data_IF_266647331552
#
_entry.id   IF_266647331552
#
_cell.length_a   1.000
_cell.length_b   1.000
_cell.length_c   1.000
_cell.angle_alpha   90.00
_cell.angle_beta   90.00
_cell.angle_gamma   90.00
#
_symmetry.space_group_name_H-M   'P 1'
#
loop_
_entity.id
_entity.type
_entity.pdbx_description
1 polymer ?
#
# COMPACT_ATOMS: atom_id res chain seq x y z
N UNK A 1 -10.86 -10.56 29.96
CA UNK A 1 -10.81 -10.12 29.08
C UNK A 1 -9.44 -9.46 28.85
N UNK A 2 -8.90 -9.69 27.44
CA UNK A 2 -7.78 -9.57 27.12
C UNK A 2 -7.97 -8.00 26.83
N UNK A 3 -6.96 -7.30 27.14
CA UNK A 3 -6.92 -5.94 26.60
C UNK A 3 -5.64 -5.83 25.05
N UNK A 4 -6.98 -5.62 23.87
CA UNK A 4 -6.78 -5.46 22.28
C UNK A 4 -6.33 -4.07 22.09
N UNK A 5 -5.20 -3.71 23.29
CA UNK A 5 -4.67 -2.45 22.65
C UNK A 5 -3.68 -3.08 21.50
N UNK A 6 -3.42 -1.98 20.59
CA UNK A 6 -2.95 -1.86 19.30
C UNK A 6 -1.39 -1.83 19.49
N UNK A 7 -0.54 -2.35 18.57
CA UNK A 7 0.85 -1.92 19.51
C UNK A 7 1.67 -0.48 19.06
N UNK A 8 2.44 -0.07 19.65
CA UNK A 8 3.33 0.80 19.88
C UNK A 8 3.58 1.16 18.13
N UNK A 9 4.08 0.34 17.18
CA UNK A 9 4.41 0.29 15.93
C UNK A 9 2.86 0.61 14.89
N UNK A 10 1.77 0.22 15.59
CA UNK A 10 0.16 0.03 14.92
C UNK A 10 -0.04 1.98 14.31
N UNK A 11 0.01 2.01 16.19
CA UNK A 11 -0.31 3.41 16.63
C UNK A 11 0.51 4.25 16.08
N UNK A 12 1.97 4.33 15.34
CA UNK A 12 2.88 5.62 15.37
C UNK A 12 1.98 5.49 13.58
N UNK A 13 2.25 4.14 13.00
CA UNK A 13 1.68 3.90 11.81
C UNK A 13 0.25 4.93 11.37
N UNK A 14 -0.61 4.39 12.14
CA UNK A 14 -1.61 4.68 12.17
C UNK A 14 -2.13 6.59 12.35
N UNK A 15 -1.25 6.94 12.88
CA UNK A 15 -0.79 8.51 13.43
C UNK A 15 -0.42 9.38 11.48
N UNK A 16 0.77 8.59 11.59
CA UNK A 16 1.56 8.65 9.92
C UNK A 16 0.43 8.88 9.33
N UNK A 17 -0.14 7.64 8.68
CA UNK A 17 -1.56 8.21 7.45
C UNK A 17 -2.08 8.59 7.72
N UNK A 18 -2.46 8.95 8.87
CA UNK A 18 -3.75 9.72 9.33
C UNK A 18 -3.23 11.25 8.51
N UNK A 19 -2.24 12.07 9.40
CA UNK A 19 -1.59 12.95 8.75
C UNK A 19 -1.42 13.04 7.14
N UNK A 20 -1.44 11.96 6.29
CA UNK A 20 -0.50 12.59 5.25
C UNK A 20 -2.06 11.94 4.52
N UNK A 21 -3.22 11.68 4.83
CA UNK A 21 -4.22 11.21 4.27
C UNK A 21 -4.96 12.26 3.35
N UNK A 22 -4.79 13.46 3.66
CA UNK A 22 -5.45 14.55 2.97
C UNK A 22 -4.61 14.68 1.33
N UNK A 23 -3.63 14.72 1.16
CA UNK A 23 -2.03 14.65 0.67
C UNK A 23 -2.41 13.52 -0.63
N UNK A 24 -2.63 12.40 0.20
CA UNK A 24 -2.43 10.85 -0.34
C UNK A 24 -3.81 11.18 -1.15
N UNK A 25 -5.08 11.56 -0.97
CA UNK A 25 -6.47 11.65 -1.65
C UNK A 25 -6.18 12.31 -2.68
N UNK A 26 -5.72 13.72 -2.58
CA UNK A 26 -5.19 14.71 -3.41
C UNK A 26 -4.69 14.43 -4.51
N UNK A 27 -3.78 13.24 -4.16
CA UNK A 27 -2.71 12.73 -5.38
C UNK A 27 -3.50 11.21 -5.51
N UNK A 28 -5.04 11.16 -5.79
CA UNK A 28 -5.56 9.96 -6.46
C UNK A 28 -5.23 9.70 -7.68
N UNK A 29 -5.45 10.63 -8.70
CA UNK A 29 -4.82 10.66 -9.98
C UNK A 29 -3.86 10.02 -10.20
N UNK A 30 -2.71 11.23 -9.10
CA UNK A 30 -1.21 10.50 -9.87
C UNK A 30 -0.79 8.71 -9.87
N UNK A 31 -1.54 8.47 -8.44
CA UNK A 31 -1.67 6.80 -7.80
C UNK A 31 -2.08 6.47 -8.45
N UNK A 32 -3.77 6.48 -9.49
CA UNK A 32 -4.63 5.55 -10.43
C UNK A 32 -3.70 5.45 -11.25
N UNK A 33 -3.51 6.91 -12.45
CA UNK A 33 -2.50 6.54 -13.50
C UNK A 33 -1.05 5.34 -13.77
N UNK A 34 -0.52 5.76 -12.14
CA UNK A 34 0.84 4.99 -11.61
C UNK A 34 0.44 3.29 -11.87
N UNK A 35 -0.56 3.19 -10.95
CA UNK A 35 -0.62 1.64 -10.07
C UNK A 35 -2.31 1.19 -11.37
N UNK A 36 -2.60 1.34 -12.16
CA UNK A 36 -3.55 1.10 -13.11
C UNK A 36 -3.24 -0.22 -13.97
N UNK A 37 -2.09 -0.29 -14.33
CA UNK A 37 -1.44 -1.84 -14.70
C UNK A 37 -1.83 -2.94 -13.70
N UNK A 38 -0.54 -2.45 -12.52
CA UNK A 38 -0.38 -3.51 -11.56
C UNK A 38 -1.23 -3.58 -10.92
N UNK A 39 -2.47 -2.89 -10.64
CA UNK A 39 -4.01 -3.38 -9.81
C UNK A 39 -4.56 -4.20 -10.75
N UNK A 40 -5.10 -3.89 -12.22
CA UNK A 40 -5.27 -4.81 -13.21
C UNK A 40 -4.50 -6.25 -12.86
N UNK A 41 -3.17 -6.18 -12.54
CA UNK A 41 -2.93 -7.62 -12.65
C UNK A 41 -3.17 -8.39 -11.40
N UNK A 42 -3.10 -7.45 -10.08
CA UNK A 42 -3.19 -8.35 -8.83
C UNK A 42 -5.02 -8.57 -8.92
N UNK A 43 -5.56 -8.17 -9.38
CA UNK A 43 -7.12 -8.51 -9.35
C UNK A 43 -7.57 -10.01 -10.45
N UNK A 44 -6.45 -9.71 -11.29
CA UNK A 44 -6.72 -11.07 -12.19
C UNK A 44 -5.41 -12.36 -11.18
N UNK A 45 -4.40 -11.99 -10.72
CA UNK A 45 -4.09 -13.29 -9.84
C UNK A 45 -5.01 -13.60 -8.86
N UNK A 46 -5.92 -12.83 -8.46
CA UNK A 46 -6.49 -12.99 -6.97
C UNK A 46 -8.00 -13.78 -7.94
N UNK A 47 -7.87 -14.07 -8.74
CA UNK A 47 -8.82 -14.86 -9.84
C UNK A 47 -10.58 -14.08 -9.34
N UNK A 48 -10.54 -12.82 -9.27
CA UNK A 48 -12.05 -11.97 -8.61
C UNK A 48 -12.62 -12.10 -9.94
N UNK A 49 -13.94 -12.41 -10.35
CA UNK A 49 -14.74 -13.12 -11.64
C UNK A 49 -15.56 -11.54 -11.22
N UNK A 50 -17.25 -11.37 -11.60
CA UNK A 50 -18.35 -10.57 -11.75
C UNK A 50 -19.12 -11.81 -10.40
N UNK A 51 -19.68 -11.03 -9.56
CA UNK A 51 -20.42 -11.90 -8.54
C UNK A 51 -19.36 -12.22 -7.14
N UNK A 52 -17.98 -11.91 -7.18
CA UNK A 52 -17.27 -12.22 -5.74
C UNK A 52 -17.69 -10.81 -5.37
N UNK A 53 -17.09 -11.94 -3.90
CA UNK A 53 -17.21 -11.17 -2.82
C UNK A 53 -15.78 -11.30 -2.08
N UNK A 54 -15.41 -9.80 -1.90
CA UNK A 54 -13.86 -9.49 -2.19
C UNK A 54 -13.98 -8.85 -0.68
N UNK A 55 -12.41 -8.89 -0.43
CA UNK A 55 -12.20 -8.39 1.02
C UNK A 55 -10.50 -7.54 0.28
N UNK A 56 -11.08 -6.40 0.39
CA UNK A 56 -10.19 -5.10 0.39
C UNK A 56 -9.62 -4.49 1.19
N UNK A 57 -7.88 -5.20 1.66
CA UNK A 57 -7.47 -4.81 2.93
C UNK A 57 -6.20 -3.39 2.28
N UNK A 58 -6.50 -2.23 3.57
CA UNK A 58 -5.74 -1.08 3.72
C UNK A 58 -6.43 -0.23 2.39
N UNK A 59 -8.01 -0.45 2.26
CA UNK A 59 -8.29 0.09 1.04
C UNK A 59 -7.98 1.75 0.67
N UNK A 60 -7.59 2.43 1.94
CA UNK A 60 -7.48 3.86 1.85
C UNK A 60 -8.69 4.55 1.62
N UNK A 61 -8.62 5.61 0.86
CA UNK A 61 -9.70 6.92 0.24
C UNK A 61 -10.49 5.81 -1.02
N UNK A 62 -10.04 4.39 -1.11
CA UNK A 62 -11.03 3.74 -2.01
C UNK A 62 -10.54 3.74 -3.40
N UNK A 63 -9.30 4.21 -4.28
CA UNK A 63 -9.21 4.30 -5.19
C UNK A 63 -8.81 2.54 -6.35
N UNK A 64 -8.43 1.97 -5.20
CA UNK A 64 -8.75 0.29 -5.79
C UNK A 64 -9.98 -0.07 -5.72
N UNK A 65 -10.49 -0.09 -4.71
CA UNK A 65 -12.06 -0.14 -4.59
C UNK A 65 -13.11 -0.41 -5.33
N UNK A 66 -12.44 1.20 -5.91
CA UNK A 66 -13.68 1.55 -7.32
C UNK A 66 -13.34 0.79 -8.47
N UNK A 67 -12.20 0.64 -8.89
CA UNK A 67 -11.51 -0.24 -9.99
C UNK A 67 -12.30 -1.62 -9.52
N UNK A 68 -11.99 -2.35 -8.22
CA UNK A 68 -12.72 -3.64 -7.96
C UNK A 68 -14.11 -3.52 -7.83
N UNK A 69 -14.55 -2.53 -7.84
CA UNK A 69 -16.24 -2.52 -7.81
C UNK A 69 -17.04 -2.79 -9.30
N UNK A 70 -16.39 -2.35 -9.99
CA UNK A 70 -16.32 -2.27 -11.42
C UNK A 70 -16.20 -4.11 -11.81
N UNK A 71 -14.77 -4.30 -11.35
CA UNK A 71 -14.71 -5.43 -12.06
C UNK A 71 -15.86 -6.77 -11.37
N UNK A 72 -16.47 -6.68 -9.70
CA UNK A 72 -17.39 -7.82 -9.27
C UNK A 72 -18.51 -7.57 -10.03
N UNK A 73 -18.81 -6.30 -10.13
CA UNK A 73 -20.18 -5.82 -10.72
C UNK A 73 -21.66 -5.78 -9.67
N UNK A 74 -22.47 -5.16 -9.94
CA UNK A 74 -23.64 -5.23 -9.20
C UNK A 74 -24.21 -6.20 -8.38
N UNK A 75 -23.54 -7.58 -8.67
CA UNK A 75 -24.58 -9.16 -8.18
C UNK A 75 -22.77 -9.12 -7.03
N UNK A 76 -22.03 -8.47 -7.12
CA UNK A 76 -20.78 -8.48 -6.42
C UNK A 76 -20.58 -7.96 -4.96
N UNK A 77 -19.78 -8.39 -3.75
CA UNK A 77 -20.01 -7.74 -2.91
C UNK A 77 -18.45 -7.23 -2.44
N UNK A 78 -18.11 -6.33 -1.96
CA UNK A 78 -16.77 -5.89 -1.35
C UNK A 78 -16.84 -5.67 0.31
N UNK A 79 -16.29 -6.09 1.21
CA UNK A 79 -15.75 -5.46 2.13
C UNK A 79 -14.25 -4.86 2.16
N UNK A 80 -14.60 -3.40 2.53
CA UNK A 80 -13.66 -2.53 1.91
C UNK A 80 -13.00 -2.01 3.59
N UNK A 81 -11.82 -2.44 4.02
CA UNK A 81 -11.48 -2.20 5.59
C UNK A 81 -9.64 -1.19 5.45
N UNK A 82 -9.57 -0.44 6.47
CA UNK A 82 -9.31 0.67 6.57
C UNK A 82 -8.65 0.89 7.98
N UNK A 83 -7.18 0.89 8.18
CA UNK A 83 -6.90 1.23 10.17
C UNK A 83 -7.15 2.51 10.71
N UNK A 84 -7.15 3.45 9.45
CA UNK A 84 -7.59 4.94 9.30
C UNK A 84 -9.11 5.32 9.66
N UNK A 85 -10.01 5.26 10.73
CA UNK A 85 -11.19 5.94 10.28
C UNK A 85 -11.19 6.99 10.00
N UNK A 86 -10.70 8.24 9.08
CA UNK A 86 -10.61 9.61 8.77
C UNK A 86 -10.57 8.93 7.40
N UNK A 87 -9.66 7.75 6.46
CA UNK A 87 -9.67 7.16 5.15
C UNK A 87 -10.79 6.26 5.27
N UNK A 88 -11.68 5.63 6.01
CA UNK A 88 -12.78 4.11 5.69
C UNK A 88 -14.03 5.79 5.88
N UNK A 89 -13.88 7.27 6.42
CA UNK A 89 -14.74 8.34 5.57
C UNK A 89 -14.81 8.52 4.70
N UNK A 90 -13.37 8.82 4.17
CA UNK A 90 -13.57 9.17 2.64
C UNK A 90 -13.47 8.21 1.73
N UNK A 91 -13.33 7.38 2.05
CA UNK A 91 -13.64 5.74 1.14
C UNK A 91 -15.34 5.55 1.47
N UNK A 92 -16.18 5.87 1.55
CA UNK A 92 -17.13 6.11 2.48
C UNK A 92 -18.11 6.89 1.23
N UNK A 93 -17.45 8.01 1.58
CA UNK A 93 -17.88 9.68 0.68
C UNK A 93 -17.84 9.15 -1.28
N UNK A 94 -16.50 8.62 -1.36
CA UNK A 94 -15.97 8.18 -2.80
C UNK A 94 -17.34 7.62 -3.31
N UNK A 95 -17.03 6.03 -2.50
CA UNK A 95 -18.07 4.76 -3.19
C UNK A 95 -19.50 5.44 -3.26
N UNK A 96 -19.88 6.67 -2.25
CA UNK A 96 -21.23 7.16 -2.23
C UNK A 96 -21.46 7.84 -3.35
N UNK A 97 -20.50 8.57 -4.16
CA UNK A 97 -20.43 9.55 -5.09
C UNK A 97 -20.17 8.86 -6.53
N UNK A 98 -19.84 7.48 -6.24
CA UNK A 98 -19.41 6.68 -7.48
C UNK A 98 -21.10 5.93 -7.48
N UNK A 99 -21.95 5.71 -6.57
CA UNK A 99 -22.84 4.94 -6.67
C UNK A 99 -22.80 3.71 -6.32
N UNK A 100 -21.78 2.91 -5.45
CA UNK A 100 -21.39 1.62 -5.44
C UNK A 100 -21.93 1.04 -4.27
N UNK A 101 -23.28 0.48 -4.58
CA UNK A 101 -24.13 -0.22 -3.02
C UNK A 101 -23.43 -1.65 -2.93
N UNK A 102 -22.25 -2.04 -3.72
CA UNK A 102 -21.91 -3.10 -3.36
C UNK A 102 -21.05 -3.42 -2.20
N UNK A 103 -20.98 -1.89 -1.90
CA UNK A 103 -19.14 -1.54 -1.12
C UNK A 103 -19.28 -1.47 0.63
N UNK A 104 -19.13 -2.26 1.38
CA UNK A 104 -18.98 -2.03 2.57
C UNK A 104 -17.71 -1.19 3.06
N UNK A 105 -17.66 -0.26 4.02
CA UNK A 105 -16.65 0.38 4.49
C UNK A 105 -16.49 0.11 5.80
N UNK A 106 -14.80 -0.72 6.44
CA UNK A 106 -14.99 -0.91 7.99
C UNK A 106 -13.68 -0.07 8.23
N UNK A 107 -13.49 0.76 9.40
CA UNK A 107 -12.35 0.76 10.14
C UNK A 107 -12.30 -0.69 11.10
N UNK A 108 -10.95 -1.03 10.91
CA UNK A 108 -10.18 -2.50 11.28
C UNK A 108 -9.29 -2.82 10.80
N UNK A 109 -8.75 -3.08 12.27
CA UNK A 109 -7.00 -3.58 12.03
C UNK A 109 -6.91 -4.70 11.30
N UNK A 110 -5.93 -5.09 10.20
CA UNK A 110 -6.39 -6.12 9.57
C UNK A 110 -5.63 -7.33 10.14
N UNK A 111 -4.46 -7.15 10.67
CA UNK A 111 -3.76 -7.80 11.63
C UNK A 111 -4.47 -8.71 13.09
N UNK A 112 -6.10 -7.86 13.11
CA UNK A 112 -6.79 -8.64 14.00
C UNK A 112 -7.83 -9.59 13.02
N UNK A 113 -8.59 -10.87 13.67
CA UNK A 113 -9.65 -11.93 12.86
C UNK A 113 -10.34 -10.88 12.65
N UNK A 114 -11.07 -10.87 11.61
CA UNK A 114 -12.18 -10.63 11.25
C UNK A 114 -13.49 -12.00 11.99
N UNK A 115 -14.94 -10.73 12.26
CA UNK A 115 -15.91 -11.64 12.14
C UNK A 115 -16.26 -12.77 11.41
N UNK A 116 -16.00 -12.30 9.66
CA UNK A 116 -16.26 -12.88 8.47
C UNK A 116 -15.54 -14.24 8.65
N UNK A 117 -16.07 -15.58 8.46
CA UNK A 117 -15.02 -16.70 8.38
C UNK A 117 -15.48 -17.44 7.17
N UNK A 118 -14.41 -17.87 5.92
CA UNK A 118 -14.81 -18.48 4.81
C UNK A 118 -15.63 -18.03 4.24
N UNK A 119 -15.86 -16.32 4.08
CA UNK A 119 -17.04 -15.90 3.33
C UNK A 119 -16.34 -15.08 1.86
N UNK A 120 -14.88 -15.19 1.95
CA UNK A 120 -14.71 -14.39 1.27
C UNK A 120 -14.07 -15.46 -0.05
N UNK A 121 -14.47 -15.14 -1.53
CA UNK A 121 -14.29 -15.79 -2.73
C UNK A 121 -12.45 -15.27 -3.08
N UNK A 122 -12.26 -14.08 -2.54
CA UNK A 122 -10.88 -13.68 -2.93
C UNK A 122 -10.55 -12.39 -1.95
N UNK A 123 -9.49 -12.13 -1.72
CA UNK A 123 -9.10 -11.16 -1.01
C UNK A 123 -7.84 -10.08 -1.37
N UNK A 124 -7.16 -9.25 -1.41
CA UNK A 124 -6.87 -8.16 -2.08
C UNK A 124 -6.09 -7.24 -0.67
N UNK A 125 -4.65 -6.65 -0.93
CA UNK A 125 -3.71 -5.86 -0.07
C UNK A 125 -3.09 -4.91 -1.17
N UNK A 126 -3.38 -3.78 -1.54
CA UNK A 126 -2.70 -2.76 -2.41
C UNK A 126 -1.31 -1.92 -1.26
N UNK A 127 -0.07 -1.83 -1.61
CA UNK A 127 1.12 -1.53 -0.64
C UNK A 127 0.25 -1.32 0.87
N UNK A 128 -0.32 -2.40 1.15
CA UNK A 128 -0.52 -2.18 2.63
C UNK A 128 0.10 -2.96 3.60
N UNK A 129 0.06 -3.92 2.77
CA UNK A 129 0.74 -5.46 3.87
C UNK A 129 2.10 -4.92 4.48
N UNK A 130 3.11 -4.38 3.62
CA UNK A 130 4.51 -4.03 4.34
C UNK A 130 4.64 -2.89 5.31
N UNK A 131 3.36 -2.58 5.58
CA UNK A 131 3.53 -1.17 6.56
C UNK A 131 3.10 -1.85 8.14
N UNK A 132 2.49 -2.87 8.09
CA UNK A 132 1.99 -3.87 9.26
C UNK A 132 3.02 -4.05 9.71
N UNK A 133 3.15 -4.13 11.45
CA UNK A 133 4.06 -4.41 11.80
C UNK A 133 4.16 -5.78 12.19
N UNK A 134 3.55 -6.77 11.92
CA UNK A 134 3.39 -7.87 12.33
C UNK A 134 2.25 -8.51 10.69
N UNK A 135 2.96 -8.73 9.72
CA UNK A 135 2.28 -8.86 8.30
C UNK A 135 1.74 -10.50 8.42
N UNK A 136 2.85 -11.45 9.22
CA UNK A 136 1.76 -12.90 9.22
C UNK A 136 0.54 -13.02 9.88
N UNK A 137 0.51 -11.95 11.15
CA UNK A 137 -1.03 -11.71 11.29
C UNK A 137 -2.35 -11.59 10.67
N UNK A 138 -2.01 -10.42 9.58
CA UNK A 138 -2.85 -9.97 8.66
C UNK A 138 -2.99 -11.26 7.25
N UNK A 139 -2.06 -12.23 7.19
CA UNK A 139 -2.03 -13.09 6.72
C UNK A 139 -2.52 -14.39 7.00
N UNK A 140 -2.93 -14.69 8.09
CA UNK A 140 -3.82 -15.86 8.73
C UNK A 140 -4.70 -14.87 8.83
N UNK A 141 -5.11 -14.07 8.95
CA UNK A 141 -6.77 -13.46 9.54
C UNK A 141 -7.27 -13.52 8.29
N UNK A 142 -6.47 -13.39 6.88
CA UNK A 142 -6.96 -13.12 5.24
C UNK A 142 -7.67 -14.30 5.12
N UNK A 143 -6.37 -15.75 5.80
CA UNK A 143 -6.45 -16.89 5.48
C UNK A 143 -7.59 -17.64 6.21
N UNK A 144 -8.04 -16.98 6.94
CA UNK A 144 -9.43 -17.69 7.90
C UNK A 144 -10.62 -17.31 7.30
N UNK A 145 -10.33 -15.70 6.70
CA UNK A 145 -11.76 -15.16 6.06
C UNK A 145 -12.60 -15.78 4.79
N UNK A 146 -11.21 -16.43 4.00
CA UNK A 146 -11.31 -16.62 2.71
C UNK A 146 -12.19 -18.23 2.74
N UNK A 147 -12.54 -18.39 1.50
CA UNK A 147 -13.65 -19.86 1.44
C UNK A 147 -12.26 -20.85 0.87
N UNK A 148 -12.75 -21.72 1.41
CA UNK A 148 -11.78 -23.23 0.61
C UNK A 148 -11.48 -22.39 -0.83
N UNK A 149 -10.36 -22.61 -1.50
CA UNK A 149 -9.80 -22.35 -3.10
C UNK A 149 -9.97 -20.80 -3.03
N UNK A 150 -10.56 -19.97 -1.99
CA UNK A 150 -10.47 -18.98 -2.40
C UNK A 150 -8.82 -18.21 -1.90
N UNK A 151 -8.59 -16.88 -2.85
CA UNK A 151 -6.95 -16.09 -3.35
C UNK A 151 -6.74 -15.01 -2.56
N UNK A 152 -5.67 -15.11 -2.14
CA UNK A 152 -5.23 -13.21 -1.22
C UNK A 152 -4.49 -13.00 -2.73
N UNK A 153 -4.50 -11.80 -3.35
CA UNK A 153 -3.37 -11.03 -3.50
C UNK A 153 -2.73 -9.74 -2.72
N UNK A 154 -1.80 -9.74 -2.67
CA UNK A 154 -0.77 -8.62 -2.08
C UNK A 154 0.05 -7.88 -2.69
N UNK A 155 0.28 -6.89 -2.92
CA UNK A 155 0.93 -5.70 -3.80
C UNK A 155 1.84 -5.14 -2.79
N UNK A 156 3.18 -4.98 -2.71
CA UNK A 156 4.11 -4.42 -2.02
C UNK A 156 5.59 -3.87 -3.19
N UNK A 157 6.64 -3.02 -2.39
CA UNK A 157 7.09 -2.57 -3.65
C UNK A 157 8.82 -3.85 -2.95
N UNK A 158 9.50 -3.87 -4.50
CA UNK A 158 11.01 -5.00 -4.42
C UNK A 158 11.67 -3.89 -3.80
N UNK A 159 13.06 -4.72 -3.15
CA UNK A 159 13.79 -4.40 -3.13
C UNK A 159 14.64 -2.84 -2.86
N UNK A 160 15.71 -2.33 -2.25
CA UNK A 160 16.16 -1.19 -2.65
C UNK A 160 16.91 -0.48 -3.97
N UNK A 161 17.30 -1.92 -4.91
CA UNK A 161 18.29 -1.73 -5.75
C UNK A 161 17.04 -1.77 -7.25
N UNK A 162 15.72 -2.06 -7.28
CA UNK A 162 14.94 -1.91 -7.98
C UNK A 162 13.99 -0.92 -7.08
N UNK A 163 13.89 -0.14 -6.73
CA UNK A 163 13.37 0.85 -6.22
C UNK A 163 14.41 2.36 -5.99
N UNK A 164 14.84 2.51 -6.77
CA UNK A 164 16.44 3.63 -6.50
C UNK A 164 15.96 5.16 -6.07
N UNK A 165 14.77 5.37 -6.58
CA UNK A 165 14.14 6.31 -6.53
C UNK A 165 13.34 6.43 -4.47
N UNK A 166 12.99 5.58 -3.94
CA UNK A 166 12.76 5.14 -2.45
C UNK A 166 13.48 4.87 -1.59
N UNK A 167 14.94 4.58 -1.96
CA UNK A 167 16.75 4.61 -1.23
C UNK A 167 16.95 5.63 -1.18
N UNK A 168 17.04 6.81 -2.35
CA UNK A 168 17.55 8.04 -2.38
C UNK A 168 16.53 9.02 -1.41
N UNK A 169 15.76 8.79 -1.72
CA UNK A 169 14.51 9.20 -0.80
C UNK A 169 14.14 9.38 0.78
N UNK A 170 14.49 8.21 1.34
CA UNK A 170 14.63 7.54 2.48
C UNK A 170 15.88 7.97 3.15
N UNK A 171 17.08 7.53 2.24
CA UNK A 171 18.47 7.85 3.11
C UNK A 171 18.77 9.25 2.85
N UNK A 172 18.58 10.12 1.78
CA UNK A 172 18.33 11.68 2.37
C UNK A 172 17.61 12.26 3.24
N UNK A 173 16.80 11.61 3.26
CA UNK A 173 15.92 12.33 4.41
C UNK A 173 16.32 12.15 5.81
N UNK A 174 16.91 10.91 6.32
CA UNK A 174 17.13 10.11 7.25
C UNK A 174 18.82 10.84 7.28
N UNK A 175 19.56 11.19 6.42
CA UNK A 175 20.79 12.09 6.88
C UNK A 175 20.22 13.28 7.35
N UNK A 176 19.31 14.04 6.22
CA UNK A 176 18.89 15.93 7.00
C UNK A 176 18.40 15.23 8.47
N UNK A 177 18.29 14.63 8.84
CA UNK A 177 16.96 14.30 9.84
C UNK A 177 18.21 14.27 11.10
N UNK A 178 19.92 13.62 10.84
CA UNK A 178 20.67 13.16 12.09
C UNK A 178 20.24 12.37 11.93
N UNK A 179 19.77 11.10 11.54
CA UNK A 179 19.06 9.50 12.12
C UNK A 179 20.20 8.88 11.21
N UNK A 180 20.92 7.77 12.30
CA UNK A 180 21.34 6.77 11.43
C UNK A 180 20.40 5.80 10.34
N UNK A 181 21.42 5.71 9.18
CA UNK A 181 20.64 4.61 8.37
C UNK A 181 19.76 3.39 8.82
N UNK A 182 18.74 3.51 8.29
CA UNK A 182 18.03 1.70 9.24
C UNK A 182 18.32 0.61 7.79
N UNK A 183 17.94 -0.45 8.20
CA UNK A 183 18.20 -1.39 7.40
C UNK A 183 16.66 -1.17 6.46
N UNK A 184 16.66 -1.33 4.89
CA UNK A 184 15.77 -0.90 4.18
C UNK A 184 14.62 -2.09 4.48
N UNK A 185 14.91 -3.34 4.69
CA UNK A 185 13.82 -3.99 5.03
C UNK A 185 13.41 -4.33 6.52
N UNK A 186 13.44 -3.00 7.34
CA UNK A 186 12.81 -3.16 8.58
C UNK A 186 11.44 -3.35 8.89
N UNK A 187 10.87 -3.93 9.95
CA UNK A 187 9.29 -3.90 9.80
C UNK A 187 8.66 -2.69 9.61
N UNK A 188 7.65 -2.38 8.65
CA UNK A 188 6.59 -1.66 9.12
C UNK A 188 7.27 -0.34 7.98
N UNK A 189 8.49 -0.51 7.34
CA UNK A 189 9.23 0.43 6.13
C UNK A 189 8.62 -0.10 4.75
N UNK A 190 8.74 0.84 3.87
CA UNK A 190 8.19 0.94 2.77
C UNK A 190 8.82 -0.43 2.16
N UNK A 191 10.11 -1.08 2.03
CA UNK A 191 10.60 -2.00 1.59
C UNK A 191 10.50 -3.09 2.16
N UNK A 192 10.11 -3.16 3.17
CA UNK A 192 10.24 -4.51 4.49
C UNK A 192 9.67 -5.95 4.20
N UNK A 193 9.18 -5.63 3.25
CA UNK A 193 9.01 -7.28 2.07
C UNK A 193 9.10 -7.50 1.02
N UNK A 194 10.48 -6.69 0.43
CA UNK A 194 10.81 -6.44 -0.80
C UNK A 194 11.90 -7.97 -0.95
N UNK A 195 12.42 -8.60 0.40
CA UNK A 195 13.59 -9.31 -0.44
C UNK A 195 13.29 -10.69 -0.86
N UNK A 196 13.67 -10.96 -1.85
CA UNK A 196 13.70 -11.82 -2.82
C UNK A 196 12.95 -12.97 -2.21
N UNK A 197 11.87 -13.73 -2.24
CA UNK A 197 11.13 -15.16 -1.78
C UNK A 197 10.79 -15.16 -0.56
N UNK A 198 10.88 -13.65 0.30
CA UNK A 198 10.47 -13.59 1.48
C UNK A 198 8.64 -13.73 1.50
N UNK A 199 8.06 -12.32 0.82
CA UNK A 199 6.74 -12.99 0.69
C UNK A 199 6.19 -14.28 0.82
N UNK A 200 6.80 -15.30 -0.20
CA UNK A 200 6.57 -16.46 -0.65
C UNK A 200 6.64 -17.16 0.62
N UNK A 201 7.26 -17.39 1.60
CA UNK A 201 7.90 -17.84 2.86
C UNK A 201 6.67 -17.60 3.71
N UNK A 202 6.47 -15.94 3.39
CA UNK A 202 4.93 -15.79 4.95
C UNK A 202 3.91 -16.71 4.24
N UNK A 203 3.44 -16.10 3.10
CA UNK A 203 2.15 -16.79 2.67
C UNK A 203 2.61 -18.22 2.97
N UNK A 204 3.57 -19.66 2.52
CA UNK A 204 3.20 -20.41 2.95
C UNK A 204 3.12 -20.88 4.56
N UNK A 205 4.02 -20.11 4.86
CA UNK A 205 4.09 -20.34 6.46
C UNK A 205 2.99 -20.57 7.26
N UNK A 206 1.72 -19.08 6.62
CA UNK A 206 0.37 -19.48 7.14
C UNK A 206 -0.37 -20.20 6.65
N UNK A 207 -0.14 -21.19 5.54
CA UNK A 207 -1.14 -21.89 5.02
C UNK A 207 -1.35 -22.34 3.48
N UNK A 208 -1.35 -20.83 3.02
CA UNK A 208 -1.41 -20.96 1.57
C UNK A 208 -0.78 -21.87 0.51
N UNK A 209 -0.91 -22.29 -0.16
CA UNK A 209 -1.08 -22.61 -1.48
C UNK A 209 -0.74 -22.59 -2.77
N UNK A 210 -0.53 -23.22 -3.81
CA UNK A 210 -0.46 -22.04 -5.08
C UNK A 210 0.30 -20.68 -5.14
N UNK A 211 1.53 -20.66 -4.05
CA UNK A 211 2.01 -19.37 -3.71
C UNK A 211 3.26 -19.15 -4.81
N UNK A 212 3.04 -18.05 -5.63
CA UNK A 212 3.71 -17.22 -6.63
C UNK A 212 3.54 -15.76 -6.33
N UNK A 213 4.92 -15.14 -6.85
CA UNK A 213 5.16 -13.73 -6.79
C UNK A 213 6.03 -13.49 -8.04
N UNK A 214 5.32 -12.15 -8.96
CA UNK A 214 5.31 -11.63 -9.73
C UNK A 214 5.89 -10.32 -9.85
N UNK A 215 7.43 -9.74 -10.14
CA UNK A 215 7.49 -8.39 -10.44
C UNK A 215 6.82 -7.57 -11.84
N UNK A 216 6.89 -6.43 -11.28
CA UNK A 216 5.59 -5.43 -12.20
C UNK A 216 6.42 -4.86 -12.10
N UNK A 217 7.51 -4.03 -13.37
CA UNK A 217 8.01 -2.83 -13.86
C UNK A 217 6.84 -1.64 -13.61
N UNK A 218 6.79 -1.00 -13.12
CA UNK A 218 5.72 0.53 -12.50
C UNK A 218 6.50 1.44 -12.35
N UNK A 219 7.27 2.46 -13.51
CA UNK A 219 8.16 3.12 -13.32
C UNK A 219 7.00 4.66 -12.97
N UNK A 220 7.50 5.42 -12.24
CA UNK A 220 6.26 6.69 -12.64
C UNK A 220 6.89 7.57 -13.38
N UNK A 221 6.16 8.20 -14.09
CA UNK A 221 6.12 8.82 -15.59
C UNK A 221 5.24 10.49 -15.40
N UNK A 222 6.21 11.02 -15.14
CA UNK A 222 5.72 12.71 -14.26
C UNK A 222 6.47 13.68 -16.00
N UNK A 223 5.79 14.62 -15.84
CA UNK A 223 6.57 15.74 -16.51
C UNK A 223 7.81 16.33 -16.16
N UNK A 224 7.69 16.14 -15.07
CA UNK A 224 8.76 16.87 -14.49
C UNK A 224 9.59 16.33 -12.68
N UNK A 225 10.78 16.43 -12.51
CA UNK A 225 11.06 16.07 -11.40
C UNK A 225 10.41 16.42 -10.04
N UNK A 226 9.98 18.35 -10.75
CA UNK A 226 9.54 18.76 -9.79
C UNK A 226 7.68 18.66 -9.43
N UNK A 227 7.01 17.78 -10.32
CA UNK A 227 5.61 17.13 -10.08
C UNK A 227 6.12 16.14 -9.31
N UNK A 228 6.97 15.03 -8.82
CA UNK A 228 6.92 13.65 -8.60
C UNK A 228 7.65 14.73 -6.96
N UNK A 229 8.51 15.78 -6.81
CA UNK A 229 8.70 16.50 -5.69
C UNK A 229 7.24 16.73 -4.79
N UNK A 230 6.12 17.35 -5.51
CA UNK A 230 4.90 18.04 -4.97
C UNK A 230 4.22 16.59 -4.67
N UNK A 231 4.20 15.77 -5.43
CA UNK A 231 3.73 14.22 -5.03
C UNK A 231 4.37 13.45 -3.66
N UNK A 232 5.90 13.64 -3.60
CA UNK A 232 6.67 13.20 -2.09
C UNK A 232 5.68 14.13 -1.01
N UNK A 233 5.96 15.47 -1.15
CA UNK A 233 5.31 16.40 -0.06
C UNK A 233 4.29 16.12 0.13
N UNK A 234 3.89 15.92 -0.49
CA UNK A 234 1.87 15.19 -0.18
C UNK A 234 1.56 14.28 0.50
N UNK A 235 2.49 12.86 -0.33
CA UNK A 235 1.77 11.51 0.19
C UNK A 235 2.94 10.74 0.89
N UNK A 236 4.30 10.97 0.58
CA UNK A 236 5.14 10.51 1.33
C UNK A 236 5.63 10.61 3.27
N UNK A 237 4.18 9.76 3.29
CA UNK A 237 3.89 9.94 5.16
C UNK A 237 5.29 9.53 5.84
N UNK A 238 6.19 8.29 6.02
CA UNK A 238 7.53 8.21 6.79
C UNK A 238 8.29 9.41 6.50
N UNK A 239 8.44 10.20 4.98
CA UNK A 239 9.31 11.03 4.80
C UNK A 239 8.92 12.39 5.52
N UNK A 240 7.57 12.42 5.13
CA UNK A 240 6.99 14.39 6.05
C UNK A 240 7.45 14.05 7.88
N UNK A 241 7.14 12.95 8.03
CA UNK A 241 7.03 12.54 9.79
C UNK A 241 8.16 12.85 10.19
N UNK A 242 9.56 12.40 9.18
CA UNK A 242 10.74 12.56 9.56
C UNK A 242 11.47 13.79 9.26
N UNK A 243 10.95 14.08 8.49
CA UNK A 243 11.23 15.40 8.28
C UNK A 243 10.94 16.77 8.97
N UNK A 244 9.82 16.21 10.02
CA UNK A 244 8.60 17.26 10.42
C UNK A 244 9.55 18.05 11.75
N UNK A 245 10.32 17.73 12.21
CA UNK A 245 10.98 17.79 13.48
C UNK A 245 12.69 19.11 13.65
N UNK A 246 12.40 18.73 11.61
CA UNK A 246 13.60 20.10 11.62
C UNK A 246 12.85 21.42 11.00
N UNK A 247 13.74 22.35 11.42
CA UNK A 247 13.05 24.20 10.76
C UNK A 247 13.03 24.11 9.48
N UNK A 248 11.76 24.73 9.09
CA UNK A 248 11.50 25.10 7.19
C UNK A 248 12.65 24.80 6.87
N UNK A 249 13.89 25.94 7.01
CA UNK A 249 15.11 26.20 6.18
C UNK A 249 15.91 24.94 5.90
N UNK A 250 16.07 23.50 6.97
CA UNK A 250 16.62 22.59 6.93
C UNK A 250 15.61 21.71 6.03
N UNK A 251 14.26 21.81 5.72
CA UNK A 251 13.46 20.83 5.56
C UNK A 251 13.22 21.38 4.31
N UNK A 252 13.05 22.32 4.01
CA UNK A 252 13.51 22.84 2.72
C UNK A 252 15.29 22.38 1.42
N UNK A 253 16.04 22.54 2.55
CA UNK A 253 17.26 21.80 1.88
C UNK A 253 17.49 20.51 1.99
N UNK A 254 16.56 19.54 2.59
CA UNK A 254 16.28 18.24 2.73
C UNK A 254 15.80 18.08 0.82
N UNK A 255 14.46 18.65 0.89
CA UNK A 255 13.97 18.38 -0.34
C UNK A 255 14.19 18.73 -1.49
N UNK A 256 15.19 20.08 -1.20
CA UNK A 256 16.12 20.49 -2.50
C UNK A 256 17.28 19.23 -2.77
N UNK A 257 17.88 18.79 -1.91
CA UNK A 257 19.08 17.39 -1.94
C UNK A 257 17.91 16.62 -2.97
N UNK A 258 17.35 16.06 -2.08
CA UNK A 258 16.17 14.87 -2.49
C UNK A 258 16.34 15.25 -4.22
N UNK A 259 15.31 16.20 -4.26
CA UNK A 259 15.31 16.70 -5.71
C UNK A 259 16.38 16.70 -6.63
N UNK A 260 17.61 17.48 -6.24
CA UNK A 260 18.47 17.08 -7.24
C UNK A 260 19.27 16.14 -7.34
N UNK A 261 18.76 14.52 -6.61
CA UNK A 261 19.65 13.26 -6.33
C UNK A 261 18.65 12.53 -7.53
N UNK A 262 17.25 12.51 -7.75
CA UNK A 262 16.26 12.15 -8.49
C UNK A 262 16.30 13.20 -9.75
N UNK A 263 16.72 14.19 -10.21
CA UNK A 263 17.06 14.89 -11.20
C UNK A 263 17.83 13.50 -12.58
N UNK A 264 18.57 12.86 -11.66
CA UNK A 264 19.54 11.71 -12.64
C UNK A 264 18.52 10.36 -13.54
N UNK A 265 16.99 9.97 -12.94
CA UNK A 265 15.90 9.95 -13.94
C UNK A 265 15.31 10.86 -14.84
N UNK A 266 15.51 12.25 -14.89
CA UNK A 266 15.08 13.05 -16.48
C UNK A 266 15.52 12.36 -17.45
N UNK A 267 14.17 12.20 -18.29
CA UNK A 267 14.12 11.99 -19.99
C UNK A 267 13.87 12.89 -20.52
N UNK A 268 14.42 13.23 -21.90
CA UNK A 268 14.01 13.76 -23.26
C UNK A 268 12.14 14.27 -22.44
N UNK A 269 11.31 13.47 -22.90
CA UNK A 269 9.73 13.81 -22.57
C UNK A 269 9.15 14.11 -21.20
N UNK A 270 10.42 14.27 -19.84
CA UNK A 270 9.71 14.87 -18.60
C UNK A 270 10.45 13.62 -17.65
N UNK A 271 10.02 13.44 -16.93
CA UNK A 271 10.68 12.38 -15.17
C UNK A 271 10.26 10.82 -15.64
N UNK A 272 10.90 9.83 -15.35
CA UNK A 272 11.01 8.22 -15.29
C UNK A 272 11.70 7.55 -14.29
N UNK A 273 10.95 7.90 -13.26
CA UNK A 273 11.45 7.45 -12.05
C UNK A 273 11.12 5.55 -11.79
N UNK A 274 12.44 5.10 -11.64
CA UNK A 274 12.22 3.73 -11.90
C UNK A 274 11.38 2.90 -10.55
N UNK A 275 10.63 2.25 -10.72
CA UNK A 275 9.97 1.42 -9.68
C UNK A 275 9.75 -0.13 -9.93
N UNK A 276 9.32 -0.71 -9.04
CA UNK A 276 9.52 -2.40 -9.28
C UNK A 276 8.30 -3.00 -7.96
N UNK A 277 7.08 -3.27 -8.52
CA UNK A 277 6.73 -3.87 -7.19
C UNK A 277 6.49 -5.52 -7.52
N UNK A 278 6.39 -6.19 -6.10
CA UNK A 278 6.05 -7.48 -5.85
C UNK A 278 4.52 -7.59 -6.06
N UNK A 279 4.03 -8.38 -6.84
CA UNK A 279 2.86 -9.32 -6.56
C UNK A 279 2.43 -10.59 -6.41
N UNK A 280 2.14 -10.88 -5.08
CA UNK A 280 2.54 -12.48 -4.16
C UNK A 280 0.72 -12.89 -4.33
N UNK A 281 0.69 -13.84 -5.26
CA UNK A 281 -0.88 -14.87 -5.03
C UNK A 281 -0.56 -15.90 -3.88
N UNK A 282 -1.54 -16.38 -3.44
CA UNK A 282 -1.35 -17.57 -3.07
C UNK A 282 -2.99 -18.27 -2.59
N UNK A 283 -3.09 -19.49 -2.72
CA UNK A 283 -4.47 -19.80 -2.39
C UNK A 283 -4.48 -20.49 -0.92
N UNK A 284 -6.01 -20.51 -0.59
CA UNK A 284 -6.12 -21.09 0.78
C UNK A 284 -6.70 -22.62 0.76
#
# INVERSE_FOLDING_TARGET
MAQTGKSPMTETVEAQWAAAAEGWDAQASVLDAWLSGPTRTMLDLAGIEPGSRVLDIAAGAGGQTIVLAQRVGRQGRILATDLSPFLVERLRGNVARAGLRMVEARAADAQMPLTETDAFDAAICRLGLMLMAEPPLCLSATHAALKSGGRFSAMVFAGPDANPCIRILMATAARHAGVPPRDPFAPGGLLSLGRPGYLDQLFRAVGFSDVSTFQIEAPFRLPSVDDYIAFLRAAAAPVIALLSHLDPDAQDAAWADIRRQLAAFDVTAGWNGPNTLLVTTGRK
#
